data_IF_222979789728
#
_entry.id   IF_222979789728
#
_cell.length_a   1.000
_cell.length_b   1.000
_cell.length_c   1.000
_cell.angle_alpha   90.00
_cell.angle_beta   90.00
_cell.angle_gamma   90.00
#
_symmetry.space_group_name_H-M   'P 1'
#
loop_
_entity.id
_entity.type
_entity.pdbx_description
1 polymer ?
#
# COMPACT_ATOMS: atom_id res chain seq x y z
N UNK A 1 -75.44 14.81 19.06
CA UNK A 1 -74.14 14.08 19.61
C UNK A 1 -73.65 12.86 19.97
N UNK A 2 -73.48 12.31 18.39
CA UNK A 2 -72.90 10.73 19.01
C UNK A 2 -72.35 10.16 18.01
N UNK A 3 -70.75 9.51 18.23
CA UNK A 3 -70.29 8.41 17.40
C UNK A 3 -69.40 8.70 16.50
N UNK A 4 -68.10 7.94 16.71
CA UNK A 4 -66.94 7.59 15.97
C UNK A 4 -67.53 7.04 14.88
N UNK A 5 -66.87 6.96 13.85
CA UNK A 5 -66.97 6.49 12.87
C UNK A 5 -65.48 6.35 11.89
N UNK A 6 -65.16 5.41 11.91
CA UNK A 6 -63.67 5.47 11.31
C UNK A 6 -63.80 5.07 9.86
N UNK A 7 -63.35 5.94 9.23
CA UNK A 7 -63.24 6.00 7.28
C UNK A 7 -62.45 4.93 6.95
N UNK A 8 -62.77 3.91 6.68
CA UNK A 8 -62.18 2.46 6.60
C UNK A 8 -61.18 2.99 4.63
N UNK A 9 -60.33 3.23 4.43
CA UNK A 9 -59.64 2.99 3.26
C UNK A 9 -59.79 1.91 2.67
N UNK A 10 -60.05 1.66 1.46
CA UNK A 10 -60.26 0.39 0.19
C UNK A 10 -59.17 -0.10 0.11
N UNK A 11 -58.85 -1.61 0.32
CA UNK A 11 -57.70 -1.72 -0.20
C UNK A 11 -57.26 -1.41 -2.14
N UNK A 12 -56.01 -1.25 -1.92
CA UNK A 12 -55.58 -0.90 -3.83
C UNK A 12 -55.81 -2.02 -4.29
N UNK A 13 -55.73 -2.44 -5.62
CA UNK A 13 -55.25 -3.67 -6.23
C UNK A 13 -53.78 -3.52 -6.30
N UNK A 14 -53.42 -4.99 -6.56
CA UNK A 14 -51.58 -5.15 -6.67
C UNK A 14 -51.51 -4.88 -8.19
N UNK A 15 -50.64 -4.91 -8.39
CA UNK A 15 -49.90 -4.39 -10.10
C UNK A 15 -49.66 -2.93 -10.35
N UNK A 16 -49.37 -1.62 -10.32
CA UNK A 16 -48.03 -1.68 -11.50
C UNK A 16 -47.43 -0.66 -10.79
N UNK A 17 -46.36 -0.74 -9.77
CA UNK A 17 -45.31 -0.10 -8.89
C UNK A 17 -44.04 -0.68 -9.24
N UNK A 18 -43.67 0.15 -10.58
CA UNK A 18 -42.31 -0.34 -10.79
C UNK A 18 -41.30 -0.07 -9.85
N UNK A 19 -40.74 -1.27 -8.97
CA UNK A 19 -40.21 -1.17 -8.34
C UNK A 19 -39.29 -0.32 -7.76
N UNK A 20 -38.88 0.67 -6.85
CA UNK A 20 -37.30 1.66 -6.85
C UNK A 20 -36.85 1.34 -5.83
N UNK A 21 -36.32 -0.46 -6.00
CA UNK A 21 -35.42 -1.66 -5.46
C UNK A 21 -34.98 -2.06 -6.00
N UNK A 22 -33.34 -2.54 -5.49
CA UNK A 22 -32.24 -2.49 -6.72
C UNK A 22 -32.34 -1.85 -8.24
N UNK A 23 -31.15 -2.21 -8.48
CA UNK A 23 -30.36 -1.95 -9.95
C UNK A 23 -30.03 -0.17 -10.37
N UNK A 24 -29.49 0.48 -9.24
CA UNK A 24 -28.50 1.43 -9.34
C UNK A 24 -27.43 1.08 -8.64
N UNK A 25 -26.70 -0.23 -8.86
CA UNK A 25 -25.25 -0.58 -8.43
C UNK A 25 -24.49 0.56 -9.26
N UNK A 26 -23.28 0.78 -8.43
CA UNK A 26 -22.39 1.89 -8.87
C UNK A 26 -21.58 1.29 -10.08
N UNK A 27 -22.10 1.57 -11.59
CA UNK A 27 -21.07 1.29 -12.30
C UNK A 27 -20.08 2.43 -12.60
N UNK A 28 -19.36 2.84 -11.59
CA UNK A 28 -18.33 3.87 -11.48
C UNK A 28 -17.66 3.35 -13.16
N UNK A 29 -17.70 4.09 -14.24
CA UNK A 29 -16.19 3.61 -15.12
C UNK A 29 -15.31 3.42 -14.52
N UNK A 30 -14.46 2.40 -15.21
CA UNK A 30 -13.12 2.03 -14.61
C UNK A 30 -12.11 3.06 -14.89
N UNK A 31 -12.33 4.27 -15.79
CA UNK A 31 -11.34 5.07 -16.12
C UNK A 31 -11.18 6.23 -14.59
N UNK A 32 -11.67 6.11 -13.69
CA UNK A 32 -11.55 6.71 -12.67
C UNK A 32 -10.55 5.85 -11.77
N UNK A 33 -10.43 4.63 -11.37
CA UNK A 33 -9.68 4.19 -10.75
C UNK A 33 -8.26 3.62 -11.20
N UNK A 34 -8.23 4.32 -12.47
CA UNK A 34 -6.84 4.23 -13.47
C UNK A 34 -5.98 5.73 -13.08
N UNK A 35 -6.84 6.46 -12.93
CA UNK A 35 -6.16 8.25 -12.72
C UNK A 35 -5.47 8.38 -11.68
N UNK A 36 -5.96 7.57 -10.37
CA UNK A 36 -5.20 7.53 -9.13
C UNK A 36 -3.99 6.80 -8.45
N UNK A 37 -3.41 6.12 -10.12
CA UNK A 37 -2.28 5.18 -9.48
C UNK A 37 -0.95 6.49 -10.52
N UNK A 38 -1.47 7.28 -10.93
CA UNK A 38 -0.31 8.45 -11.76
C UNK A 38 -0.42 9.43 -10.90
N UNK A 39 -1.22 9.89 -9.80
CA UNK A 39 -1.13 11.47 -9.57
C UNK A 39 0.09 11.88 -9.61
N UNK A 40 0.16 13.37 -9.54
CA UNK A 40 1.36 14.01 -9.86
C UNK A 40 2.18 13.77 -8.50
N UNK A 41 2.06 14.05 -7.54
CA UNK A 41 2.91 14.13 -6.32
C UNK A 41 2.97 12.27 -5.62
N UNK A 42 2.37 11.33 -6.40
CA UNK A 42 3.56 9.89 -6.04
C UNK A 42 4.45 10.17 -6.96
N UNK A 43 4.57 10.54 -7.81
CA UNK A 43 5.97 10.69 -9.04
C UNK A 43 6.88 11.08 -8.34
N UNK A 44 6.11 12.79 -7.41
CA UNK A 44 7.22 13.45 -6.91
C UNK A 44 8.06 12.93 -6.00
N UNK A 45 7.22 12.13 -5.09
CA UNK A 45 7.56 11.40 -3.59
C UNK A 45 8.38 10.71 -4.31
N UNK A 46 8.42 9.90 -5.32
CA UNK A 46 9.19 8.51 -5.68
C UNK A 46 10.54 9.42 -6.17
N UNK A 47 10.50 10.39 -6.94
CA UNK A 47 11.65 11.46 -7.38
C UNK A 47 12.37 11.69 -6.32
N UNK A 48 11.72 12.39 -5.39
CA UNK A 48 12.73 12.93 -4.23
C UNK A 48 13.44 11.54 -3.35
N UNK A 49 12.17 10.20 -3.12
CA UNK A 49 12.86 9.16 -2.53
C UNK A 49 14.03 8.63 -3.21
N UNK A 50 13.59 8.32 -4.23
CA UNK A 50 14.78 7.65 -5.17
C UNK A 50 16.42 8.99 -5.34
N UNK A 51 15.79 10.23 -5.67
CA UNK A 51 17.37 10.88 -5.12
C UNK A 51 17.81 10.76 -3.77
N UNK A 52 16.96 10.87 -2.70
CA UNK A 52 17.54 10.39 -1.23
C UNK A 52 18.54 9.22 -1.14
N UNK A 53 17.90 7.82 -1.69
CA UNK A 53 18.49 7.02 -1.27
C UNK A 53 19.77 6.77 -2.61
N UNK A 54 20.12 7.30 -3.60
CA UNK A 54 20.95 7.37 -4.25
C UNK A 54 22.25 8.20 -3.56
N UNK A 55 21.75 9.16 -2.65
CA UNK A 55 22.58 10.17 -2.70
C UNK A 55 23.58 9.35 -1.45
N UNK A 56 22.75 8.51 -0.14
CA UNK A 56 23.24 7.77 0.59
C UNK A 56 24.08 6.21 0.05
N UNK A 57 23.36 5.91 -1.36
CA UNK A 57 23.89 4.42 -1.72
C UNK A 57 25.26 4.73 -2.61
N UNK A 58 25.31 5.99 -2.90
CA UNK A 58 26.63 6.84 -3.68
C UNK A 58 27.67 6.20 -2.94
N UNK A 59 27.71 6.26 -1.70
CA UNK A 59 28.95 5.77 -0.33
C UNK A 59 29.02 4.68 -0.39
N UNK A 60 28.32 3.62 -1.19
CA UNK A 60 28.78 2.35 -1.19
C UNK A 60 28.49 1.63 -2.67
N UNK A 61 29.02 2.44 -3.46
CA UNK A 61 29.03 2.58 -4.71
C UNK A 61 27.62 2.06 -5.38
N UNK A 62 26.61 1.94 -5.15
CA UNK A 62 25.01 1.46 -5.40
C UNK A 62 24.51 2.62 -5.94
N UNK A 63 23.61 2.35 -6.86
CA UNK A 63 22.46 3.17 -7.61
C UNK A 63 21.19 2.66 -7.60
N UNK A 64 20.05 3.43 -7.58
CA UNK A 64 18.83 3.20 -7.94
C UNK A 64 17.97 3.78 -8.62
N UNK A 65 17.64 2.66 -9.81
CA UNK A 65 16.84 3.22 -10.92
C UNK A 65 15.47 3.23 -10.95
N UNK A 66 14.94 2.22 -10.10
CA UNK A 66 13.12 1.82 -10.02
C UNK A 66 13.12 1.32 -8.53
N UNK A 67 12.52 2.55 -7.65
CA UNK A 67 12.42 1.97 -6.19
C UNK A 67 11.79 0.48 -5.98
N UNK A 68 10.53 0.38 -6.54
CA UNK A 68 9.90 -0.51 -6.26
C UNK A 68 10.77 -1.65 -7.13
N UNK A 69 11.44 -2.25 -8.13
CA UNK A 69 12.04 -3.46 -8.21
C UNK A 69 13.39 -3.49 -7.68
N UNK A 70 13.83 -2.21 -7.19
CA UNK A 70 15.48 -2.13 -7.07
C UNK A 70 15.21 -2.47 -5.06
N UNK A 71 14.05 -2.42 -4.61
CA UNK A 71 13.83 -2.97 -2.92
C UNK A 71 13.31 -4.26 -2.89
N UNK A 72 12.80 -4.53 -3.73
CA UNK A 72 12.11 -6.03 -3.86
C UNK A 72 13.17 -7.29 -3.47
N UNK A 73 14.47 -7.01 -3.97
CA UNK A 73 15.52 -7.96 -3.98
C UNK A 73 15.73 -7.78 -1.87
N UNK A 74 15.43 -7.12 -1.41
CA UNK A 74 16.08 -6.34 -0.03
C UNK A 74 17.59 -6.30 -0.07
N UNK A 75 18.65 -6.17 -1.02
CA UNK A 75 19.80 -5.92 -1.02
C UNK A 75 20.15 -4.75 -1.17
N UNK A 76 19.52 -3.62 -1.55
CA UNK A 76 19.44 -2.06 -1.39
C UNK A 76 19.19 -1.53 -0.77
N UNK A 77 17.67 -2.20 0.24
CA UNK A 77 17.11 -1.86 1.62
C UNK A 77 17.73 -1.88 2.77
N UNK A 78 18.83 -3.18 2.64
CA UNK A 78 20.42 -3.51 3.84
C UNK A 78 21.06 -2.51 3.62
N UNK A 79 22.18 -2.37 2.59
CA UNK A 79 22.47 -1.31 2.10
C UNK A 79 22.52 -0.27 2.24
N UNK A 80 21.11 0.35 2.39
CA UNK A 80 20.73 1.49 3.02
C UNK A 80 20.44 1.73 4.54
N UNK A 81 19.99 1.03 4.88
CA UNK A 81 19.83 0.61 6.56
C UNK A 81 21.24 1.04 6.73
N UNK A 82 22.44 0.02 6.28
CA UNK A 82 23.55 0.20 6.95
C UNK A 82 24.42 1.58 7.40
N UNK A 83 24.05 2.12 6.23
CA UNK A 83 24.85 3.47 5.71
C UNK A 83 23.76 4.61 6.79
N UNK A 84 22.25 4.69 6.86
CA UNK A 84 21.76 5.20 7.65
C UNK A 84 21.92 5.01 8.80
N UNK A 85 21.65 3.66 10.08
CA UNK A 85 21.87 3.35 11.06
C UNK A 85 24.05 3.51 11.47
N UNK A 86 24.61 4.20 10.14
CA UNK A 86 26.25 3.35 10.39
C UNK A 86 26.45 2.17 11.36
N UNK A 87 25.76 0.95 11.60
CA UNK A 87 25.73 -0.07 11.64
C UNK A 87 25.69 -1.25 10.89
N UNK A 88 25.82 -2.20 11.16
CA UNK A 88 26.19 -3.44 10.16
C UNK A 88 24.63 -4.20 10.75
N UNK A 89 24.09 -5.10 9.95
CA UNK A 89 23.01 -5.82 10.22
C UNK A 89 23.61 -7.07 10.94
N UNK A 90 22.47 -7.96 12.30
CA UNK A 90 22.50 -8.47 13.30
C UNK A 90 22.67 -9.66 12.77
N UNK A 91 21.94 -10.03 11.54
CA UNK A 91 21.51 -11.52 11.02
C UNK A 91 22.16 -11.10 9.61
N UNK A 92 22.67 -12.05 9.44
CA UNK A 92 23.16 -12.81 7.81
C UNK A 92 22.15 -12.42 6.79
N UNK A 93 22.27 -12.36 5.97
CA UNK A 93 21.31 -11.89 4.78
C UNK A 93 22.10 -12.99 3.45
N UNK A 94 21.38 -12.64 2.06
CA UNK A 94 21.58 -13.19 1.00
C UNK A 94 22.31 -12.53 0.08
N UNK A 95 23.40 -12.76 -0.38
CA UNK A 95 24.25 -11.40 -1.32
C UNK A 95 23.67 -11.74 -2.66
N UNK A 96 23.02 -13.38 -2.80
CA UNK A 96 22.64 -13.89 -3.94
C UNK A 96 21.20 -14.16 -3.79
N UNK A 97 20.21 -13.32 -3.77
CA UNK A 97 18.52 -14.52 -4.35
C UNK A 97 18.17 -14.57 -5.29
N UNK A 98 18.36 -15.96 -5.85
CA UNK A 98 17.99 -16.38 -6.70
C UNK A 98 16.74 -16.38 -6.80
N UNK A 99 16.04 -17.12 -5.42
CA UNK A 99 14.72 -17.80 -5.40
C UNK A 99 14.17 -16.68 -4.61
N UNK A 100 12.84 -16.59 -4.42
CA UNK A 100 11.93 -15.42 -3.72
C UNK A 100 12.01 -15.88 -2.53
N UNK A 101 12.26 -16.68 -2.01
CA UNK A 101 11.84 -17.10 -0.40
C UNK A 101 13.25 -16.37 0.21
N UNK A 102 14.47 -16.65 -0.72
CA UNK A 102 15.73 -15.78 0.03
C UNK A 102 15.81 -14.38 0.00
N UNK A 103 14.97 -13.47 -1.52
CA UNK A 103 14.66 -12.22 -1.32
C UNK A 103 13.81 -11.96 -0.12
N UNK A 104 12.85 -12.30 0.37
CA UNK A 104 11.94 -12.49 1.03
C UNK A 104 12.51 -12.34 2.43
N UNK A 105 13.18 -13.27 3.01
CA UNK A 105 14.52 -13.60 3.94
C UNK A 105 15.20 -11.68 4.20
N UNK A 106 15.67 -11.77 3.29
CA UNK A 106 16.97 -10.55 2.99
C UNK A 106 15.70 -8.99 3.50
N UNK A 107 14.56 -9.15 3.13
CA UNK A 107 13.56 -8.05 3.22
C UNK A 107 12.73 -8.19 5.02
N UNK A 108 12.72 -9.34 5.62
CA UNK A 108 12.35 -9.31 6.83
C UNK A 108 13.74 -9.28 7.99
N UNK A 109 15.21 -9.21 7.28
CA UNK A 109 15.83 -8.85 8.01
C UNK A 109 15.97 -7.40 8.19
N UNK A 110 15.74 -6.91 7.24
CA UNK A 110 15.74 -5.30 7.20
C UNK A 110 14.53 -4.71 8.12
N UNK A 111 13.50 -5.29 7.46
CA UNK A 111 12.58 -4.50 8.52
C UNK A 111 13.00 -4.79 10.11
N UNK A 112 13.50 -6.38 10.83
CA UNK A 112 13.40 -6.24 12.03
C UNK A 112 14.70 -5.65 12.64
N UNK A 113 15.29 -5.01 11.69
CA UNK A 113 16.79 -3.88 12.28
C UNK A 113 15.98 -2.62 11.99
N UNK A 114 15.19 -2.34 11.56
CA UNK A 114 14.28 -1.08 11.64
C UNK A 114 13.27 -0.80 12.47
N UNK A 115 12.65 -1.97 13.56
CA UNK A 115 12.06 -1.97 14.98
C UNK A 115 12.90 -2.23 15.81
N UNK A 116 14.37 -2.67 15.53
CA UNK A 116 15.25 -2.64 16.97
C UNK A 116 16.08 -1.55 16.83
N UNK A 117 16.27 -0.45 16.03
CA UNK A 117 17.16 0.77 15.69
C UNK A 117 15.88 2.32 16.24
N UNK A 118 14.81 1.23 16.00
CA UNK A 118 13.54 2.68 16.65
C UNK A 118 13.33 3.42 15.68
N UNK A 119 13.96 3.06 14.22
CA UNK A 119 13.78 4.13 13.17
C UNK A 119 12.67 3.69 12.09
N UNK A 120 11.77 4.98 12.81
CA UNK A 120 10.22 5.14 11.82
C UNK A 120 10.39 5.60 10.37
N UNK A 121 9.91 4.96 9.61
CA UNK A 121 9.86 4.88 8.26
C UNK A 121 8.62 5.56 7.84
N UNK A 122 8.57 6.43 8.18
CA UNK A 122 7.39 7.96 8.11
C UNK A 122 7.01 8.16 6.20
N UNK A 123 6.76 7.87 6.12
CA UNK A 123 6.76 7.78 4.24
C UNK A 123 6.88 6.43 3.19
N UNK A 124 7.36 5.50 4.01
CA UNK A 124 7.25 4.33 3.15
C UNK A 124 6.28 3.51 4.13
N UNK A 125 6.71 3.38 5.31
CA UNK A 125 6.08 2.45 6.10
C UNK A 125 4.41 2.23 6.32
N UNK A 126 3.57 3.16 6.35
CA UNK A 126 2.45 2.92 6.06
C UNK A 126 1.73 2.04 4.76
N UNK A 127 2.20 2.19 4.01
CA UNK A 127 1.75 1.53 2.81
C UNK A 127 2.39 0.45 2.07
N UNK A 128 3.90 0.45 2.59
CA UNK A 128 4.60 -1.15 2.11
C UNK A 128 4.03 -1.93 3.78
N UNK A 129 4.45 -1.61 4.61
CA UNK A 129 4.33 -2.11 5.56
C UNK A 129 2.46 -3.00 5.87
N UNK A 130 1.27 -1.77 5.63
CA UNK A 130 0.24 -2.90 5.33
C UNK A 130 0.20 -3.76 3.87
N UNK A 131 1.21 -3.47 2.82
CA UNK A 131 0.68 -4.89 1.61
C UNK A 131 1.95 -5.62 2.11
N UNK A 132 3.23 -5.20 3.13
CA UNK A 132 3.62 -6.88 3.39
C UNK A 132 2.93 -7.36 4.22
N UNK A 133 2.07 -6.71 5.26
CA UNK A 133 1.14 -7.33 6.45
C UNK A 133 -0.07 -8.09 6.05
N UNK A 134 -0.46 -7.90 4.89
CA UNK A 134 -1.35 -8.35 3.94
C UNK A 134 -0.96 -9.38 2.88
N UNK A 135 0.08 -9.09 2.16
CA UNK A 135 0.80 -10.22 1.28
C UNK A 135 1.36 -11.49 2.05
N UNK A 136 1.21 -11.19 3.62
CA UNK A 136 1.48 -12.61 3.98
C UNK A 136 0.94 -13.34 5.04
#
# INVERSE_FOLDING_TARGET
MMANSGFLEPPLPPQFFPDLTAEEEEDLPATEKDLAEDAPWKKIQQNTFTRWCNEHLKVVNKRMVDLQKDLTDGLKLIGLLEVLSQKKMYRKYHLRPNFRQMKLENVSVALEFLEREHIRLVSIGESLLIALRESF
#
